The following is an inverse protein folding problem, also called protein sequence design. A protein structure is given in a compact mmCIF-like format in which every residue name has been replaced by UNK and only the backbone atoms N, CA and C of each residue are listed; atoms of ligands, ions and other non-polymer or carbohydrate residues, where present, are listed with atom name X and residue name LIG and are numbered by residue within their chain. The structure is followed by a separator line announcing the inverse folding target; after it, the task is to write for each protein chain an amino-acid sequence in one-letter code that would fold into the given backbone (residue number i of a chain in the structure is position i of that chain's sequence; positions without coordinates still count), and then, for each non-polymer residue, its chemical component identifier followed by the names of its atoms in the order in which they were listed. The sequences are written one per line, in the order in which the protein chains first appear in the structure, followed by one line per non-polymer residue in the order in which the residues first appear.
data_IF_896290860135
#
_entry.id   IF_896290860135
#
_cell.length_a   1.000
_cell.length_b   1.000
_cell.length_c   1.000
_cell.angle_alpha   90.00
_cell.angle_beta   90.00
_cell.angle_gamma   90.00
#
_symmetry.space_group_name_H-M   'P 1'
#
loop_
_entity.id
_entity.type
_entity.pdbx_description
1 polymer ?
#
# COMPACT_ATOMS: atom_id res chain seq x y z
N UNK A 1 -17.89 11.52 18.99
CA UNK A 1 -16.62 12.16 19.06
C UNK A 1 -16.15 12.56 17.36
N UNK A 2 -15.84 11.12 16.62
CA UNK A 2 -15.38 11.41 15.37
C UNK A 2 -15.86 12.38 14.38
N UNK A 3 -17.44 12.13 14.34
CA UNK A 3 -18.06 12.07 13.40
C UNK A 3 -18.66 14.26 13.58
N UNK A 4 -19.05 14.53 14.95
CA UNK A 4 -19.61 15.85 14.72
C UNK A 4 -17.77 16.61 14.48
N UNK A 5 -16.69 16.16 14.50
CA UNK A 5 -15.76 17.46 13.95
C UNK A 5 -15.12 17.50 12.78
N UNK A 6 -16.08 15.96 11.74
CA UNK A 6 -15.92 15.94 10.43
C UNK A 6 -16.48 17.43 9.65
N UNK A 7 -15.65 17.94 8.51
CA UNK A 7 -16.29 18.83 7.80
C UNK A 7 -17.78 18.82 7.10
N UNK A 8 -18.11 17.25 6.98
CA UNK A 8 -19.23 16.81 6.61
C UNK A 8 -20.45 17.55 7.57
N UNK A 9 -20.10 17.14 8.82
CA UNK A 9 -21.26 17.23 10.16
C UNK A 9 -21.28 18.84 10.01
N UNK A 10 -20.66 20.08 9.47
CA UNK A 10 -20.54 21.11 9.53
C UNK A 10 -21.47 21.76 8.42
N UNK A 11 -21.97 20.95 7.36
CA UNK A 11 -22.56 20.95 6.16
C UNK A 11 -24.28 20.94 6.25
N UNK A 12 -24.45 19.61 7.36
CA UNK A 12 -25.50 19.58 8.15
C UNK A 12 -26.30 20.88 8.35
N UNK A 13 -27.72 20.87 8.52
CA UNK A 13 -28.18 22.00 9.18
C UNK A 13 -29.16 20.92 10.54
N UNK A 14 -29.48 22.20 11.70
CA UNK A 14 -29.53 21.46 12.82
C UNK A 14 -30.67 20.38 12.71
N UNK A 15 -32.05 20.66 12.27
CA UNK A 15 -32.35 19.19 12.00
C UNK A 15 -32.45 18.08 11.29
N UNK A 16 -31.18 18.39 10.48
CA UNK A 16 -30.71 16.73 9.98
C UNK A 16 -29.55 16.65 10.80
N UNK A 17 -29.07 17.02 11.92
CA UNK A 17 -28.19 16.70 12.90
C UNK A 17 -29.13 15.82 13.68
N UNK A 18 -30.22 16.56 14.37
CA UNK A 18 -30.85 15.72 15.06
C UNK A 18 -31.35 14.67 14.70
N UNK A 19 -32.37 14.41 13.39
CA UNK A 19 -32.64 13.38 12.89
C UNK A 19 -31.55 12.12 12.88
N UNK A 20 -30.56 12.59 12.46
CA UNK A 20 -29.19 11.57 12.35
C UNK A 20 -28.42 11.08 13.84
N UNK A 21 -28.85 11.81 14.88
CA UNK A 21 -29.19 11.39 16.10
C UNK A 21 -29.81 10.12 16.64
N UNK A 22 -30.98 11.12 16.33
CA UNK A 22 -32.49 9.88 16.99
C UNK A 22 -32.24 8.58 15.89
N UNK A 23 -31.67 8.84 14.69
CA UNK A 23 -31.50 7.00 13.89
C UNK A 23 -30.18 6.41 14.67
N UNK A 24 -29.11 7.24 14.48
CA UNK A 24 -28.07 6.76 15.09
C UNK A 24 -28.87 6.01 16.85
N UNK A 25 -29.48 6.51 17.55
CA UNK A 25 -30.04 6.09 18.87
C UNK A 25 -31.10 5.24 18.83
N UNK A 26 -31.94 4.83 18.07
CA UNK A 26 -32.79 3.55 17.39
C UNK A 26 -31.67 2.91 17.45
N UNK A 27 -30.41 2.60 17.35
CA UNK A 27 -29.70 1.20 17.06
C UNK A 27 -28.76 1.30 18.33
N UNK A 28 -29.20 1.43 19.15
CA UNK A 28 -28.31 1.63 20.52
C UNK A 28 -28.27 -0.18 21.36
N UNK A 29 -27.50 -0.71 21.00
CA UNK A 29 -27.13 -2.05 21.76
C UNK A 29 -27.54 -3.19 20.80
N UNK A 30 -27.94 -2.55 19.11
CA UNK A 30 -27.39 -3.47 17.96
C UNK A 30 -26.48 -3.95 18.00
N UNK A 31 -25.98 -5.16 16.85
CA UNK A 31 -24.83 -5.37 15.88
C UNK A 31 -25.03 -5.86 14.93
N UNK A 32 -23.94 -6.31 14.36
CA UNK A 32 -24.15 -6.64 12.91
C UNK A 32 -22.52 -7.14 12.43
N UNK A 33 -22.33 -8.45 11.45
CA UNK A 33 -21.09 -8.50 10.96
C UNK A 33 -21.01 -8.27 9.40
N UNK A 34 -22.60 -8.14 9.20
CA UNK A 34 -22.87 -7.37 7.58
C UNK A 34 -23.07 -5.78 7.64
N UNK A 35 -22.60 -4.88 6.96
CA UNK A 35 -22.73 -3.88 6.40
C UNK A 35 -24.62 -3.50 5.86
N UNK A 36 -24.65 -4.68 4.90
CA UNK A 36 -25.94 -4.20 4.55
C UNK A 36 -27.18 -4.24 5.28
N UNK A 37 -26.98 -5.24 5.86
CA UNK A 37 -28.04 -5.95 6.99
C UNK A 37 -28.11 -4.48 8.15
N UNK A 38 -26.76 -3.85 8.57
CA UNK A 38 -26.99 -2.63 9.45
C UNK A 38 -27.07 -1.74 8.96
N UNK A 39 -27.35 -1.46 7.47
CA UNK A 39 -27.77 -0.35 6.45
C UNK A 39 -29.51 -0.57 6.34
N UNK A 40 -29.65 -1.43 6.48
CA UNK A 40 -30.92 -1.58 6.08
C UNK A 40 -31.73 -0.86 7.56
N UNK A 41 -31.25 -1.04 8.53
CA UNK A 41 -31.84 -1.31 10.14
C UNK A 41 -31.88 0.78 9.81
N UNK A 42 -30.28 1.04 9.87
CA UNK A 42 -29.65 2.13 9.79
C UNK A 42 -30.54 3.33 9.18
N UNK A 43 -30.85 3.06 7.88
CA UNK A 43 -31.73 4.11 6.87
C UNK A 43 -31.02 4.84 6.43
N UNK A 44 -31.21 5.65 5.38
CA UNK A 44 -30.42 6.64 4.43
C UNK A 44 -29.76 7.57 4.76
N UNK A 45 -28.37 7.75 4.83
CA UNK A 45 -27.54 8.78 5.67
C UNK A 45 -27.38 9.62 4.89
N UNK A 46 -26.88 11.39 5.68
CA UNK A 46 -26.59 12.17 4.78
C UNK A 46 -24.86 12.05 4.19
N UNK A 47 -25.16 12.24 3.14
CA UNK A 47 -24.37 12.11 1.83
C UNK A 47 -22.74 12.81 2.52
N UNK A 48 -22.73 13.68 3.14
CA UNK A 48 -21.75 14.54 3.52
C UNK A 48 -21.02 13.78 4.74
N UNK A 49 -21.69 13.14 5.57
CA UNK A 49 -21.56 12.20 6.33
C UNK A 49 -21.16 10.57 6.75
N UNK A 50 -21.84 10.27 5.39
CA UNK A 50 -22.41 8.72 4.97
C UNK A 50 -20.75 7.84 5.76
N UNK A 51 -19.89 8.47 4.89
CA UNK A 51 -18.26 7.72 5.16
C UNK A 51 -18.16 7.77 6.64
N UNK A 52 -17.78 9.02 7.15
CA UNK A 52 -17.65 9.06 8.56
C UNK A 52 -18.00 8.54 9.41
N UNK A 53 -19.79 7.92 8.57
CA UNK A 53 -20.52 7.37 10.42
C UNK A 53 -20.13 5.76 9.86
N UNK A 54 -19.78 5.22 8.57
CA UNK A 54 -19.85 3.64 8.40
C UNK A 54 -18.25 3.49 9.03
N UNK A 55 -17.12 4.19 9.13
CA UNK A 55 -16.01 4.19 9.64
C UNK A 55 -16.41 4.41 11.26
N UNK A 56 -17.26 4.91 11.97
CA UNK A 56 -16.90 5.41 13.63
C UNK A 56 -18.26 4.09 14.02
N UNK A 57 -19.05 3.82 13.14
CA UNK A 57 -19.85 2.24 13.56
C UNK A 57 -18.53 0.84 12.93
N UNK A 58 -17.98 1.04 12.41
CA UNK A 58 -17.47 -0.43 12.08
C UNK A 58 -16.02 -0.87 12.70
N UNK A 59 -15.83 -1.74 13.43
CA UNK A 59 -14.80 -2.02 14.02
C UNK A 59 -14.09 -3.43 13.33
N UNK A 60 -12.45 -3.43 13.43
CA UNK A 60 -11.93 -4.64 12.49
C UNK A 60 -11.92 -5.68 13.50
N UNK A 61 -12.16 -6.90 12.97
CA UNK A 61 -12.11 -7.73 14.27
C UNK A 61 -11.07 -9.10 12.85
N UNK A 62 -9.54 -9.20 13.81
CA UNK A 62 -9.33 -10.42 12.50
C UNK A 62 -9.69 -12.24 12.89
N UNK A 63 -10.40 -11.98 13.74
CA UNK A 63 -11.53 -13.41 14.38
C UNK A 63 -12.47 -13.30 12.92
N UNK A 64 -13.20 -12.15 12.86
CA UNK A 64 -14.79 -12.51 12.35
C UNK A 64 -14.82 -13.30 10.49
N UNK A 65 -15.73 -13.98 10.68
CA UNK A 65 -15.98 -14.43 9.94
C UNK A 65 -15.67 -14.06 8.40
N UNK A 66 -15.16 -14.29 7.35
CA UNK A 66 -14.82 -13.44 6.10
C UNK A 66 -16.06 -13.49 5.80
N UNK A 67 -16.09 -11.98 5.18
CA UNK A 67 -17.46 -11.35 4.25
C UNK A 67 -17.35 -11.97 3.03
N UNK A 68 -18.48 -12.50 2.69
CA UNK A 68 -18.52 -13.55 1.11
C UNK A 68 -19.42 -12.64 0.44
N UNK A 69 -19.39 -11.96 -0.73
CA UNK A 69 -20.26 -11.99 -2.00
C UNK A 69 -21.28 -12.31 -2.20
N UNK A 70 -21.87 -12.39 -3.45
CA UNK A 70 -22.70 -13.28 -4.16
C UNK A 70 -22.07 -14.56 -4.41
N UNK A 71 -22.80 -15.50 -4.38
CA UNK A 71 -22.26 -17.30 -4.76
C UNK A 71 -20.68 -17.46 -3.64
N UNK A 72 -20.87 -17.00 -2.32
CA UNK A 72 -20.68 -17.73 -1.15
C UNK A 72 -18.47 -17.05 -1.49
N UNK A 73 -18.61 -16.40 -2.29
CA UNK A 73 -16.81 -15.78 -2.91
C UNK A 73 -16.20 -14.62 -1.58
N UNK A 74 -15.25 -15.05 -1.15
CA UNK A 74 -14.92 -14.12 -0.08
C UNK A 74 -14.60 -12.91 -0.64
N UNK A 75 -14.96 -11.51 0.20
CA UNK A 75 -14.70 -10.08 -0.64
C UNK A 75 -13.23 -9.93 0.09
N UNK A 76 -12.01 -9.16 -1.49
CA UNK A 76 -10.79 -8.97 -0.92
C UNK A 76 -11.40 -7.42 0.22
N UNK A 77 -10.10 -8.04 0.98
CA UNK A 77 -10.14 -6.59 2.05
C UNK A 77 -8.82 -5.58 1.22
N UNK A 78 -9.56 -4.60 0.59
CA UNK A 78 -8.36 -3.63 0.41
C UNK A 78 -6.81 -3.93 1.27
N UNK A 79 -6.84 -3.64 2.08
CA UNK A 79 -5.98 -3.63 3.29
C UNK A 79 -4.95 -5.00 3.83
N UNK A 80 -5.70 -5.74 3.27
CA UNK A 80 -4.49 -7.35 2.98
C UNK A 80 -4.03 -7.37 2.30
N UNK A 81 -3.98 -6.90 0.62
CA UNK A 81 -3.32 -6.77 -0.28
C UNK A 81 -1.71 -6.79 -0.26
N UNK A 82 -1.55 -7.99 -0.82
CA UNK A 82 0.10 -8.34 -0.83
C UNK A 82 0.69 -8.37 -2.33
N UNK A 83 1.84 -8.18 -2.62
CA UNK A 83 2.57 -8.49 -4.08
C UNK A 83 3.41 -9.12 -3.70
N UNK A 84 3.40 -10.61 -4.72
CA UNK A 84 4.94 -11.52 -4.76
C UNK A 84 5.77 -11.88 -5.67
N UNK A 85 6.86 -11.75 -5.67
CA UNK A 85 7.82 -11.95 -6.52
C UNK A 85 8.04 -12.94 -7.50
N UNK A 86 6.93 -13.38 -7.99
CA UNK A 86 7.09 -15.01 -8.60
C UNK A 86 8.38 -15.46 -9.85
N UNK A 87 9.35 -16.07 -9.30
CA UNK A 87 10.06 -16.54 -10.90
C UNK A 87 9.48 -16.96 -12.10
N UNK A 88 9.25 -16.67 -12.58
CA UNK A 88 8.81 -16.97 -14.09
C UNK A 88 9.82 -18.12 -15.11
N UNK A 89 9.19 -18.78 -15.68
CA UNK A 89 9.54 -19.61 -16.42
C UNK A 89 10.51 -19.40 -17.98
N UNK A 90 11.48 -19.64 -17.84
CA UNK A 90 12.32 -19.54 -19.27
C UNK A 90 12.86 -18.03 -19.62
N UNK A 91 13.62 -17.84 -20.53
CA UNK A 91 14.24 -16.62 -20.81
C UNK A 91 12.99 -16.57 -22.07
N UNK A 92 12.30 -15.36 -22.48
CA UNK A 92 11.81 -14.55 -23.39
C UNK A 92 12.81 -14.09 -24.24
N UNK A 93 12.29 -14.68 -25.47
CA UNK A 93 12.94 -13.19 -27.01
C UNK A 93 12.00 -12.31 -26.77
N UNK A 94 12.77 -11.04 -26.31
CA UNK A 94 12.33 -9.93 -26.60
C UNK A 94 11.42 -8.92 -25.39
N UNK A 95 11.18 -7.78 -25.68
CA UNK A 95 9.97 -7.24 -24.79
C UNK A 95 8.60 -7.80 -25.64
N UNK A 96 7.75 -7.62 -24.87
CA UNK A 96 6.30 -7.67 -25.36
C UNK A 96 5.55 -6.47 -24.25
N UNK A 97 4.91 -5.40 -25.05
CA UNK A 97 4.56 -4.06 -24.99
C UNK A 97 3.26 -4.83 -23.86
N UNK A 98 2.46 -5.89 -24.44
CA UNK A 98 1.54 -6.14 -23.85
C UNK A 98 0.90 -8.24 -23.79
N UNK A 99 2.03 -8.32 -22.63
CA UNK A 99 2.41 -9.56 -22.32
C UNK A 99 1.05 -9.99 -21.58
N UNK A 100 -0.33 -9.61 -21.94
CA UNK A 100 -1.67 -9.99 -20.93
C UNK A 100 -1.59 -11.56 -21.40
N UNK A 101 -1.36 -12.34 -22.82
CA UNK A 101 -1.59 -13.27 -23.31
C UNK A 101 -0.75 -14.42 -22.73
N UNK A 102 0.76 -13.78 -22.38
CA UNK A 102 1.65 -14.23 -21.78
C UNK A 102 1.49 -14.76 -20.58
N UNK A 103 0.87 -13.88 -19.89
CA UNK A 103 0.50 -14.00 -18.30
C UNK A 103 -0.53 -14.76 -18.39
N UNK A 104 -1.43 -15.13 -19.32
CA UNK A 104 -2.53 -16.11 -19.41
C UNK A 104 -2.30 -17.35 -19.47
N UNK A 105 -0.86 -17.66 -20.15
CA UNK A 105 -1.01 -18.97 -20.85
C UNK A 105 -0.30 -19.97 -19.41
N UNK A 106 -0.20 -21.10 -19.64
CA UNK A 106 -0.46 -22.35 -19.07
C UNK A 106 0.86 -22.50 -18.26
N UNK A 107 2.29 -22.59 -18.67
CA UNK A 107 3.77 -22.06 -18.29
C UNK A 107 3.59 -21.05 -17.08
N UNK A 108 3.28 -20.03 -17.45
CA UNK A 108 3.45 -18.68 -16.11
C UNK A 108 2.31 -18.94 -15.45
N UNK A 109 1.16 -19.41 -15.76
CA UNK A 109 0.18 -19.72 -14.29
C UNK A 109 0.59 -20.57 -13.55
N UNK A 110 1.24 -21.89 -13.99
CA UNK A 110 1.35 -23.23 -13.34
C UNK A 110 2.67 -22.77 -12.55
N UNK A 111 3.54 -21.96 -12.93
CA UNK A 111 4.72 -21.29 -11.90
C UNK A 111 4.04 -19.77 -11.08
N UNK A 112 2.94 -19.40 -11.22
CA UNK A 112 2.25 -18.58 -10.71
C UNK A 112 1.74 -19.77 -8.97
N UNK A 113 1.05 -20.63 -9.42
CA UNK A 113 0.13 -21.60 -8.77
C UNK A 113 1.12 -22.48 -7.75
N UNK A 114 2.46 -23.18 -8.51
CA UNK A 114 3.23 -23.72 -7.49
C UNK A 114 4.05 -22.38 -6.39
N UNK A 115 4.60 -21.29 -7.02
CA UNK A 115 4.76 -20.38 -6.28
C UNK A 115 4.32 -20.33 -4.97
N UNK A 116 2.60 -19.86 -5.55
CA UNK A 116 1.49 -19.70 -3.94
C UNK A 116 1.18 -21.30 -3.47
N UNK A 117 1.80 -21.86 -3.52
CA UNK A 117 1.20 -23.50 -2.99
C UNK A 117 2.82 -23.86 -2.29
N UNK A 118 3.47 -23.20 -2.27
CA UNK A 118 4.96 -23.44 -1.88
C UNK A 118 5.22 -22.42 -0.89
N UNK A 119 5.24 -21.04 -0.84
CA UNK A 119 5.63 -19.82 -0.28
C UNK A 119 4.44 -19.31 0.16
N UNK A 120 3.29 -19.35 -0.09
CA UNK A 120 2.13 -18.14 0.52
C UNK A 120 1.17 -19.22 0.97
N UNK A 121 0.16 -20.18 0.70
CA UNK A 121 -0.90 -20.86 1.28
C UNK A 121 -0.47 -21.28 2.43
N UNK A 122 1.09 -22.02 2.86
CA UNK A 122 1.50 -22.71 3.90
C UNK A 122 1.29 -21.47 5.03
N UNK A 123 0.99 -19.98 4.74
CA UNK A 123 1.07 -19.14 5.68
C UNK A 123 -0.02 -18.66 5.72
N UNK A 124 -0.76 -18.32 4.66
CA UNK A 124 -1.71 -17.41 4.51
C UNK A 124 -3.01 -18.30 3.72
N UNK A 125 -3.65 -18.98 4.32
CA UNK A 125 -4.28 -20.18 3.49
C UNK A 125 -5.84 -19.90 2.81
N UNK A 126 -5.91 -19.18 3.39
CA UNK A 126 -6.86 -17.87 2.25
C UNK A 126 -6.55 -16.67 1.53
N UNK A 127 -5.52 -16.79 1.43
CA UNK A 127 -5.00 -15.94 0.17
C UNK A 127 -5.22 -16.48 -1.57
N UNK A 128 -5.82 -15.65 -2.27
CA UNK A 128 -5.86 -15.85 -3.84
C UNK A 128 -4.95 -14.70 -4.71
N UNK A 129 -4.61 -15.15 -6.33
CA UNK A 129 -4.02 -14.29 -6.88
C UNK A 129 -5.57 -13.90 -7.94
N UNK A 130 -5.03 -11.93 -7.91
CA UNK A 130 -5.74 -11.33 -8.49
C UNK A 130 -4.94 -11.52 -10.13
N UNK A 131 -5.26 -12.34 -10.68
CA UNK A 131 -4.90 -12.48 -12.37
C UNK A 131 -5.01 -11.13 -13.10
N UNK A 132 -5.91 -10.19 -13.05
CA UNK A 132 -6.14 -8.94 -13.66
C UNK A 132 -4.98 -7.51 -12.82
N UNK A 133 -4.86 -8.26 -11.89
CA UNK A 133 -3.28 -7.17 -11.32
C UNK A 133 -2.03 -7.91 -11.40
N UNK A 134 -1.52 -9.11 -12.40
CA UNK A 134 -0.37 -9.60 -12.71
C UNK A 134 0.30 -8.55 -13.38
N UNK A 135 1.75 -8.42 -13.10
CA UNK A 135 2.96 -7.75 -14.28
C UNK A 135 3.89 -8.62 -14.06
N UNK A 136 4.07 -8.51 -15.64
CA UNK A 136 5.94 -9.17 -15.62
C UNK A 136 6.57 -8.42 -15.41
N UNK A 137 7.65 -7.87 -14.03
CA UNK A 137 8.74 -7.53 -14.00
C UNK A 137 10.07 -7.81 -14.62
N UNK A 138 11.18 -7.13 -14.82
CA UNK A 138 11.99 -7.36 -15.01
C UNK A 138 13.24 -6.66 -13.86
N UNK A 139 13.99 -7.51 -13.29
CA UNK A 139 15.36 -7.28 -12.53
C UNK A 139 16.76 -7.00 -13.58
N UNK A 140 17.22 -5.55 -13.68
CA UNK A 140 18.34 -5.29 -14.14
C UNK A 140 18.68 -5.01 -13.42
N UNK A 141 20.32 -5.65 -13.05
CA UNK A 141 21.24 -5.50 -11.66
C UNK A 141 22.17 -4.40 -12.68
N UNK A 142 22.23 -3.16 -12.43
CA UNK A 142 22.00 -2.28 -12.38
C UNK A 142 23.96 -2.00 -12.07
N UNK A 143 24.16 -2.13 -10.97
CA UNK A 143 25.86 -2.19 -10.30
C UNK A 143 26.16 -3.19 -11.34
N UNK A 144 25.99 -4.45 -11.55
CA UNK A 144 26.97 -5.49 -12.02
C UNK A 144 27.12 -4.98 -13.70
N UNK A 145 26.07 -3.99 -14.32
CA UNK A 145 26.33 -3.71 -15.73
C UNK A 145 26.86 -2.58 -16.23
N UNK A 146 26.62 -1.38 -15.18
CA UNK A 146 26.71 0.03 -14.88
C UNK A 146 27.98 0.49 -13.87
N UNK A 147 28.12 -0.41 -12.93
CA UNK A 147 29.21 -0.08 -11.97
C UNK A 147 31.00 -0.11 -12.81
N UNK A 148 31.24 1.19 -12.81
CA UNK A 148 32.53 1.44 -13.03
C UNK A 148 33.49 1.89 -11.70
N UNK A 149 34.22 0.86 -11.45
CA UNK A 149 34.97 1.46 -10.07
C UNK A 149 35.98 2.55 -10.14
N UNK A 150 35.61 3.45 -9.40
CA UNK A 150 36.63 4.86 -9.57
C UNK A 150 37.29 4.82 -8.56
N UNK A 151 38.93 4.39 -8.38
CA UNK A 151 39.49 4.36 -7.23
C UNK A 151 39.55 6.02 -6.93
N UNK A 152 39.48 5.67 -5.20
CA UNK A 152 39.63 7.60 -4.81
C UNK A 152 40.91 8.19 -5.35
N UNK A 153 41.10 9.20 -4.75
CA UNK A 153 42.30 10.06 -4.92
C UNK A 153 43.28 10.05 -4.03
N UNK A 154 44.87 9.57 -4.63
CA UNK A 154 45.99 9.26 -3.99
C UNK A 154 45.69 10.13 -2.53
N UNK A 155 46.28 9.18 -1.16
CA UNK A 155 46.72 10.38 -0.19
C UNK A 155 47.67 11.35 -0.03
N UNK A 156 48.43 11.05 -0.77
CA UNK A 156 49.64 12.59 -1.18
C UNK A 156 48.83 13.86 -2.09
N UNK A 157 47.64 13.36 -2.18
CA UNK A 157 47.16 14.65 -3.11
C UNK A 157 46.25 15.43 -1.82
N UNK A 158 45.77 14.20 -1.33
CA UNK A 158 44.71 14.81 0.22
C UNK A 158 45.84 16.07 0.95
N UNK A 159 47.14 14.95 1.11
CA UNK A 159 47.77 15.59 2.43
C UNK A 159 48.46 16.96 1.76
N UNK A 160 48.68 17.26 0.00
CA UNK A 160 48.80 18.09 -0.35
C UNK A 160 48.67 19.53 -0.04
N UNK A 161 46.73 18.78 -0.47
CA UNK A 161 45.96 20.11 -0.46
C UNK A 161 45.49 20.47 0.77
N UNK A 162 45.20 19.45 1.98
CA UNK A 162 45.09 20.19 3.08
C UNK A 162 46.38 20.93 3.90
N UNK A 163 47.87 20.66 3.64
CA UNK A 163 48.96 21.74 3.73
C UNK A 163 48.57 23.02 3.02
N UNK A 164 48.31 22.81 1.63
CA UNK A 164 47.64 24.28 1.05
C UNK A 164 47.17 25.26 1.84
N UNK A 165 45.73 24.38 2.22
CA UNK A 165 44.43 25.27 2.77
C UNK A 165 44.70 26.10 4.12
N UNK A 166 45.85 25.10 4.99
CA UNK A 166 46.08 25.68 6.37
C UNK A 166 46.85 26.47 6.24
N UNK A 167 48.12 26.43 5.39
CA UNK A 167 48.39 27.68 4.82
C UNK A 167 47.66 28.73 4.53
N UNK A 168 46.66 28.66 3.27
CA UNK A 168 45.80 29.41 3.16
C UNK A 168 44.84 30.33 4.40
N UNK A 169 44.17 29.45 5.23
CA UNK A 169 43.64 29.97 6.25
C UNK A 169 44.88 30.81 7.32
N UNK A 170 45.83 30.26 7.36
CA UNK A 170 47.00 31.33 8.25
C UNK A 170 47.09 32.23 8.04
N UNK A 171 47.05 32.67 6.71
CA UNK A 171 47.34 33.52 5.73
C UNK A 171 45.52 35.11 5.95
N UNK A 172 44.85 34.27 5.72
CA UNK A 172 43.63 35.07 5.94
C UNK A 172 43.17 35.95 7.36
N UNK A 173 43.55 34.84 8.19
CA UNK A 173 43.44 34.79 9.51
C UNK A 173 44.41 36.04 10.32
N UNK A 174 45.80 35.65 9.82
CA UNK A 174 46.37 37.18 9.75
C UNK A 174 46.18 38.74 8.85
N UNK A 175 45.21 38.62 7.91
CA UNK A 175 45.21 39.53 7.53
C UNK A 175 43.72 40.14 8.21
N UNK A 176 42.91 39.18 8.91
CA UNK A 176 41.73 39.98 9.53
C UNK A 176 42.35 40.28 11.44
N UNK A 177 43.27 39.85 12.19
CA UNK A 177 43.87 39.71 13.12
C UNK A 177 44.97 40.77 13.81
N UNK A 178 45.54 41.60 11.99
CA UNK A 178 46.21 42.45 12.37
C UNK A 178 45.76 43.79 11.76
#
# INVERSE_FOLDING_TARGET
PAIETSAGWQKLSEPERAGFIDQLAALDGDSATDRAELALRLGPLPKPIEKATWVALSLRDPEAPAVTASKGRPEPDPDLRDNENVPLPGLVDGFDEDPTSRLASPPYRDAVEAYMAAEVLPYVPDAWVNHTRTKIGYEIPLTRHFYRYTPPRPLEEIDAEISALETEIQRRLGEVTG
#
